data_IF_026276902718
#
_entry.id   IF_026276902718
#
_cell.length_a   1.000
_cell.length_b   1.000
_cell.length_c   1.000
_cell.angle_alpha   90.00
_cell.angle_beta   90.00
_cell.angle_gamma   90.00
#
_symmetry.space_group_name_H-M   'P 1'
#
loop_
_entity.id
_entity.type
_entity.pdbx_description
1 polymer ?
#
# COMPACT_ATOMS: atom_id res chain seq x y z
N UNK A 1 -34.14 48.93 1.90
CA UNK A 1 -32.74 48.66 1.98
C UNK A 1 -32.39 47.46 3.25
N UNK A 2 -32.94 47.75 4.08
CA UNK A 2 -33.20 46.89 5.27
C UNK A 2 -32.99 44.97 5.05
N UNK A 3 -34.32 45.00 4.72
CA UNK A 3 -34.70 43.35 4.03
C UNK A 3 -33.64 43.15 2.89
N UNK A 4 -33.06 43.83 2.18
CA UNK A 4 -31.95 43.24 1.39
C UNK A 4 -31.00 42.85 1.81
N UNK A 5 -30.26 43.84 2.98
CA UNK A 5 -29.02 43.55 3.94
C UNK A 5 -29.39 42.13 4.47
N UNK A 6 -30.86 42.09 5.43
CA UNK A 6 -30.62 40.94 6.04
C UNK A 6 -30.76 39.63 5.21
N UNK A 7 -31.64 39.82 4.46
CA UNK A 7 -31.27 38.43 2.88
C UNK A 7 -29.83 38.31 2.42
N UNK A 8 -28.96 38.58 2.27
CA UNK A 8 -27.91 38.89 1.34
C UNK A 8 -26.93 38.52 3.14
N UNK A 9 -27.18 39.05 4.02
CA UNK A 9 -26.36 38.05 5.62
C UNK A 9 -26.85 37.01 6.10
N UNK A 10 -28.14 36.71 5.70
CA UNK A 10 -28.65 34.73 5.76
C UNK A 10 -28.22 34.24 4.46
N UNK A 11 -28.02 34.79 3.48
CA UNK A 11 -27.77 33.92 2.02
C UNK A 11 -26.15 33.32 2.28
N UNK A 12 -25.30 34.76 3.26
CA UNK A 12 -23.63 34.36 3.17
C UNK A 12 -23.28 33.30 4.36
N UNK A 13 -24.51 33.65 5.61
CA UNK A 13 -24.20 32.13 6.72
C UNK A 13 -24.30 31.31 6.50
N UNK A 14 -25.33 31.10 4.99
CA UNK A 14 -25.47 29.54 4.69
C UNK A 14 -24.60 29.07 3.78
N UNK A 15 -24.22 29.61 3.14
CA UNK A 15 -22.94 29.35 2.04
C UNK A 15 -21.56 28.99 3.21
N UNK A 16 -21.16 29.96 4.06
CA UNK A 16 -20.11 29.47 4.59
C UNK A 16 -20.51 28.06 5.89
N UNK A 17 -22.08 27.82 6.30
CA UNK A 17 -22.33 26.37 6.89
C UNK A 17 -21.96 25.74 6.02
N UNK A 18 -22.29 25.68 4.57
CA UNK A 18 -22.35 24.45 3.82
C UNK A 18 -20.56 24.21 3.38
N UNK A 19 -20.08 25.01 3.38
CA UNK A 19 -18.93 25.15 2.85
C UNK A 19 -17.78 24.27 4.01
N UNK A 20 -18.32 24.91 5.50
CA UNK A 20 -17.44 24.09 6.66
C UNK A 20 -17.73 22.50 6.68
N UNK A 21 -18.76 22.14 6.27
CA UNK A 21 -19.39 20.15 6.38
C UNK A 21 -18.70 19.89 5.02
N UNK A 22 -17.89 20.41 3.94
CA UNK A 22 -17.42 19.78 2.92
C UNK A 22 -15.87 18.91 3.08
N UNK A 23 -15.35 19.99 4.23
CA UNK A 23 -13.73 19.65 4.67
C UNK A 23 -13.82 18.73 5.66
N UNK A 24 -15.25 18.29 6.10
CA UNK A 24 -15.05 17.68 8.08
C UNK A 24 -15.20 16.04 7.70
N UNK A 25 -15.21 15.39 6.29
CA UNK A 25 -15.10 14.61 5.54
C UNK A 25 -14.36 13.86 5.14
N UNK A 26 -12.90 13.56 5.31
CA UNK A 26 -11.80 13.18 4.86
C UNK A 26 -11.47 12.38 5.23
N UNK A 27 -11.46 10.75 5.51
CA UNK A 27 -11.31 9.77 5.83
C UNK A 27 -9.68 9.90 6.57
N UNK A 28 -9.64 9.70 7.22
CA UNK A 28 -8.17 9.45 8.72
C UNK A 28 -7.07 8.91 7.45
N UNK A 29 -5.70 9.32 7.81
CA UNK A 29 -4.56 8.49 7.32
C UNK A 29 -4.94 7.16 7.61
N UNK A 30 -4.97 6.68 8.61
CA UNK A 30 -5.26 5.54 8.78
C UNK A 30 -6.47 4.87 7.68
N UNK A 31 -7.64 5.24 7.71
CA UNK A 31 -8.68 4.80 7.18
C UNK A 31 -8.34 4.87 5.63
N UNK A 32 -7.52 5.13 5.20
CA UNK A 32 -7.11 5.41 3.90
C UNK A 32 -5.64 4.12 3.40
N UNK A 33 -5.34 3.89 4.96
CA UNK A 33 -4.22 2.87 4.46
C UNK A 33 -4.17 1.22 4.63
N UNK A 34 -5.48 1.30 5.40
CA UNK A 34 -5.73 -0.15 6.23
C UNK A 34 -6.41 -0.68 4.83
N UNK A 35 -5.85 -2.40 4.36
CA UNK A 35 -6.48 -2.49 3.14
C UNK A 35 -5.41 -3.76 2.83
N UNK A 36 -5.85 -4.51 1.45
CA UNK A 36 -4.70 -4.96 1.03
C UNK A 36 -4.81 -4.79 -0.37
N UNK A 37 -3.49 -4.22 -0.46
CA UNK A 37 -2.43 -3.65 -1.62
C UNK A 37 -2.17 -4.36 -2.90
N UNK A 38 -2.52 -4.27 -3.86
CA UNK A 38 -1.71 -5.35 -5.28
C UNK A 38 -0.48 -4.93 -5.60
N UNK A 39 0.60 -4.83 -5.24
CA UNK A 39 2.25 -4.92 -6.14
C UNK A 39 2.20 -4.33 -7.48
N UNK A 40 2.26 -3.65 -7.59
CA UNK A 40 2.59 -3.12 -9.61
C UNK A 40 3.83 -2.87 -9.66
N UNK A 41 5.41 -2.50 -8.92
CA UNK A 41 6.68 -2.40 -9.24
C UNK A 41 7.17 -1.99 -8.08
N UNK A 42 8.45 -2.85 -8.11
CA UNK A 42 9.53 -2.78 -7.18
C UNK A 42 10.39 -1.87 -7.95
N UNK A 43 11.07 -1.08 -7.48
CA UNK A 43 12.50 -0.28 -7.93
C UNK A 43 13.56 0.17 -6.72
N UNK A 44 14.70 -0.04 -7.25
CA UNK A 44 16.04 0.33 -6.03
C UNK A 44 16.76 1.29 -6.56
N UNK A 45 16.41 2.39 -6.34
CA UNK A 45 17.86 3.36 -6.59
C UNK A 45 18.83 2.94 -6.08
N UNK A 46 20.23 3.19 -6.69
CA UNK A 46 21.75 3.22 -6.53
C UNK A 46 21.84 4.39 -6.52
N UNK A 47 23.35 4.44 -5.34
CA UNK A 47 24.26 5.76 -5.03
C UNK A 47 24.66 6.64 -6.40
N UNK A 48 24.51 5.77 -7.42
CA UNK A 48 25.16 6.50 -8.55
C UNK A 48 23.54 7.42 -9.85
N UNK A 49 22.61 6.84 -9.24
CA UNK A 49 21.38 7.51 -9.85
C UNK A 49 20.97 5.99 -10.90
N UNK A 50 21.49 4.89 -10.92
CA UNK A 50 20.57 3.76 -11.48
C UNK A 50 19.61 3.46 -10.76
N UNK A 51 18.49 3.07 -11.74
CA UNK A 51 17.18 2.32 -11.03
C UNK A 51 17.19 0.66 -11.53
N UNK A 52 17.52 0.06 -10.58
CA UNK A 52 17.05 -1.56 -10.61
C UNK A 52 15.94 -1.63 -10.47
N UNK A 53 15.23 -2.83 -10.91
CA UNK A 53 13.88 -3.89 -10.62
C UNK A 53 14.49 -5.08 -10.15
N UNK A 54 14.96 -5.59 -9.08
CA UNK A 54 15.31 -6.59 -8.29
C UNK A 54 14.11 -7.70 -8.30
N UNK A 55 13.21 -7.62 -8.70
CA UNK A 55 12.17 -8.70 -9.14
C UNK A 55 11.80 -8.75 -10.53
N UNK A 56 12.33 -8.10 -11.57
CA UNK A 56 11.80 -7.90 -13.11
C UNK A 56 10.83 -7.02 -12.94
N UNK A 57 10.10 -6.38 -14.22
CA UNK A 57 9.50 -5.79 -14.91
C UNK A 57 7.68 -5.87 -14.47
N UNK A 58 7.52 -7.18 -13.91
CA UNK A 58 6.45 -7.32 -13.80
C UNK A 58 6.42 -8.30 -12.23
N UNK A 59 6.58 -7.67 -11.26
CA UNK A 59 6.92 -8.53 -9.79
C UNK A 59 5.25 -8.67 -9.43
N UNK A 60 5.33 -9.76 -8.60
CA UNK A 60 4.38 -10.12 -7.97
C UNK A 60 4.15 -10.24 -6.65
N UNK A 61 3.23 -10.00 -5.81
CA UNK A 61 3.23 -9.50 -3.90
C UNK A 61 1.52 -8.47 -3.91
N UNK A 62 1.69 -8.77 -2.62
CA UNK A 62 0.77 -8.01 -1.75
C UNK A 62 1.12 -7.81 -0.34
N UNK A 63 0.67 -6.26 -0.49
CA UNK A 63 0.94 -5.69 1.17
C UNK A 63 -0.12 -5.29 2.03
N UNK A 64 -0.01 -5.67 3.05
CA UNK A 64 -1.85 -5.58 4.11
C UNK A 64 -1.25 -4.57 4.89
N UNK A 65 -1.78 -3.70 5.41
CA UNK A 65 -2.23 -3.05 6.24
C UNK A 65 -3.13 -3.29 7.45
N UNK A 66 -3.15 -3.81 8.17
CA UNK A 66 -4.34 -4.03 9.38
C UNK A 66 -4.29 -2.76 10.50
N UNK A 67 -5.78 -2.79 10.81
CA UNK A 67 -6.10 -1.53 11.60
C UNK A 67 -5.44 -1.12 12.74
N UNK A 68 -5.38 -2.85 13.19
CA UNK A 68 -4.32 -2.92 14.52
C UNK A 68 -2.73 -2.49 14.90
N UNK A 69 -2.30 -1.89 13.24
CA UNK A 69 -1.13 -1.46 13.02
C UNK A 69 0.21 -2.50 12.97
N UNK A 70 -0.52 -3.42 12.24
CA UNK A 70 0.23 -4.88 11.60
C UNK A 70 0.25 -4.38 10.25
N UNK A 71 1.37 -4.77 9.93
CA UNK A 71 1.50 -5.20 8.15
C UNK A 71 2.41 -5.94 7.96
N UNK A 72 2.08 -6.88 6.76
CA UNK A 72 2.77 -8.28 6.23
C UNK A 72 3.14 -7.51 4.62
N UNK A 73 4.33 -7.91 4.07
CA UNK A 73 4.55 -7.79 2.82
C UNK A 73 5.30 -8.99 2.02
N UNK A 74 4.65 -9.73 0.99
CA UNK A 74 5.07 -10.42 0.23
C UNK A 74 5.44 -10.20 -1.27
N UNK A 75 6.70 -10.30 -1.77
CA UNK A 75 6.90 -9.60 -3.18
C UNK A 75 7.93 -10.74 -3.43
N UNK A 76 7.44 -11.29 -4.74
CA UNK A 76 8.27 -12.01 -5.87
C UNK A 76 8.58 -11.64 -7.13
N UNK A 77 10.06 -12.37 -7.85
CA UNK A 77 9.63 -11.71 -9.43
C UNK A 77 8.18 -12.87 -9.92
N UNK A 78 8.19 -12.78 -11.32
CA UNK A 78 7.00 -13.11 -12.02
C UNK A 78 7.05 -14.66 -12.16
N UNK A 79 8.44 -15.51 -12.41
CA UNK A 79 8.51 -16.68 -13.04
C UNK A 79 9.87 -17.04 -11.63
N UNK A 80 8.99 -17.84 -10.74
CA UNK A 80 9.93 -18.55 -9.70
C UNK A 80 10.01 -20.20 -10.22
N UNK A 81 11.09 -20.43 -9.74
CA UNK A 81 11.48 -22.16 -9.89
C UNK A 81 10.96 -22.77 -9.51
N UNK A 82 9.97 -23.86 -10.08
CA UNK A 82 9.21 -24.92 -9.48
C UNK A 82 10.20 -25.72 -9.12
N UNK A 83 9.60 -26.61 -7.67
CA UNK A 83 10.50 -27.98 -7.18
C UNK A 83 10.00 -28.92 -8.09
N UNK A 84 10.82 -29.66 -8.49
CA UNK A 84 11.17 -30.72 -9.45
C UNK A 84 9.96 -31.69 -9.13
N UNK A 85 10.21 -32.13 -7.45
CA UNK A 85 9.28 -33.13 -6.85
C UNK A 85 7.79 -32.77 -6.47
N UNK A 86 7.20 -31.26 -7.03
CA UNK A 86 6.40 -30.77 -7.00
C UNK A 86 5.87 -30.92 -5.04
N UNK A 87 6.54 -30.92 -4.40
CA UNK A 87 6.48 -31.22 -2.85
C UNK A 87 7.16 -30.25 -2.57
N UNK A 88 7.24 -29.30 -1.69
CA UNK A 88 7.66 -27.75 -0.96
C UNK A 88 8.86 -28.74 0.37
N UNK A 89 7.82 -29.85 0.81
CA UNK A 89 9.07 -30.46 1.57
C UNK A 89 10.41 -31.00 1.27
N UNK A 90 10.48 -31.42 -0.40
CA UNK A 90 11.31 -32.25 -0.86
C UNK A 90 12.24 -31.59 -1.66
N UNK A 91 12.04 -30.04 -1.72
CA UNK A 91 12.97 -28.72 -2.13
C UNK A 91 14.59 -29.43 -1.98
N UNK A 92 15.15 -29.38 -2.77
CA UNK A 92 16.60 -29.50 -2.89
C UNK A 92 16.99 -27.96 -2.20
N UNK A 93 18.31 -27.80 -1.70
CA UNK A 93 18.95 -27.13 -1.09
C UNK A 93 19.20 -25.73 -2.20
N UNK A 94 19.13 -26.13 -3.61
CA UNK A 94 19.81 -25.25 -4.36
C UNK A 94 18.24 -24.37 -5.15
N UNK A 95 17.53 -25.53 -5.21
CA UNK A 95 15.51 -24.93 -5.54
C UNK A 95 15.42 -24.09 -4.33
N UNK A 96 15.69 -24.53 -3.14
CA UNK A 96 14.95 -23.62 -2.01
C UNK A 96 15.92 -22.10 -2.34
N UNK A 97 16.82 -22.42 -2.13
CA UNK A 97 18.08 -20.89 -2.08
C UNK A 97 17.27 -20.21 -3.20
N UNK A 98 16.93 -20.45 -4.61
CA UNK A 98 17.02 -20.13 -6.22
C UNK A 98 15.58 -19.48 -5.43
N UNK A 99 14.47 -20.11 -4.96
CA UNK A 99 13.30 -19.41 -4.73
C UNK A 99 12.96 -18.57 -3.51
N UNK A 100 13.76 -19.04 -2.70
CA UNK A 100 14.23 -17.46 -1.37
C UNK A 100 14.91 -16.61 -1.66
N UNK A 101 16.00 -16.48 -2.68
CA UNK A 101 16.16 -15.21 -3.77
C UNK A 101 15.51 -14.57 -4.49
N UNK A 102 14.67 -15.62 -5.41
CA UNK A 102 13.25 -14.35 -5.83
C UNK A 102 12.17 -14.10 -5.10
N UNK A 103 12.00 -14.04 -3.62
CA UNK A 103 11.04 -13.25 -2.97
C UNK A 103 11.78 -12.76 -1.73
N UNK A 104 11.05 -11.59 -0.95
CA UNK A 104 10.49 -11.40 0.17
C UNK A 104 9.35 -11.44 0.83
N UNK A 105 9.48 -11.76 1.81
CA UNK A 105 8.09 -11.68 3.04
C UNK A 105 8.65 -11.09 4.16
N UNK A 106 7.93 -10.26 4.44
CA UNK A 106 8.37 -9.41 5.81
C UNK A 106 6.91 -9.17 6.28
N UNK A 107 7.00 -9.68 7.71
CA UNK A 107 5.70 -9.64 8.73
C UNK A 107 6.29 -9.20 10.48
N UNK A 108 5.49 -7.65 10.20
CA UNK A 108 6.31 -7.02 11.91
C UNK A 108 4.81 -6.80 12.53
N UNK A 109 4.88 -7.36 13.68
CA UNK A 109 4.66 -7.49 14.80
C UNK A 109 5.22 -6.06 15.48
N UNK A 110 4.12 -5.12 15.90
CA UNK A 110 4.71 -3.71 17.15
C UNK A 110 4.37 -4.46 18.37
N UNK A 111 4.97 -4.77 18.99
CA UNK A 111 4.66 -4.55 20.05
C UNK A 111 4.32 -3.71 21.22
N UNK A 112 3.23 -3.28 21.40
CA UNK A 112 2.64 -2.69 22.34
C UNK A 112 3.16 -2.71 23.59
#
# INVERSE_FOLDING_TARGET
>A
MEDIMNKAIVAIGLGLALSGAAFAQEKSAKEQLVGAWTLVAVTSEMDDGQIGEPFGPSPKGVMIFSDDGHFSLFQSRAEIPKIAANDRAKATPEEAQSIVASSICLLRHILG
#
